data_IF_569993966217
#
_entry.id   IF_569993966217
#
_cell.length_a   1.000
_cell.length_b   1.000
_cell.length_c   1.000
_cell.angle_alpha   90.00
_cell.angle_beta   90.00
_cell.angle_gamma   90.00
#
_symmetry.space_group_name_H-M   'P 1'
#
loop_
_entity.id
_entity.type
_entity.pdbx_description
1 polymer ?
#
# COMPACT_ATOMS: atom_id res chain seq x y z
N UNK A 1 17.79 18.02 -66.98
CA UNK A 1 18.21 18.71 -65.39
C UNK A 1 16.88 18.44 -64.55
N UNK A 2 16.06 17.09 -64.79
CA UNK A 2 15.12 16.73 -63.73
C UNK A 2 15.42 15.82 -62.76
N UNK A 3 16.36 14.78 -62.76
CA UNK A 3 17.40 13.80 -62.00
C UNK A 3 17.41 13.86 -60.93
N UNK A 4 18.12 15.31 -60.69
CA UNK A 4 18.36 15.87 -59.31
C UNK A 4 17.60 16.05 -58.55
N UNK A 5 16.24 16.82 -58.91
CA UNK A 5 14.94 17.08 -57.75
C UNK A 5 14.83 15.44 -56.86
N UNK A 6 14.59 14.62 -57.91
CA UNK A 6 14.25 13.09 -57.82
C UNK A 6 14.44 12.90 -56.00
N UNK A 7 16.32 12.75 -56.53
CA UNK A 7 16.74 12.54 -55.47
C UNK A 7 16.61 13.04 -53.70
N UNK A 8 16.33 14.09 -53.86
CA UNK A 8 16.18 15.03 -52.70
C UNK A 8 14.61 14.34 -51.51
N UNK A 9 13.81 14.21 -52.49
CA UNK A 9 12.42 13.87 -52.29
C UNK A 9 12.45 12.18 -51.40
N UNK A 10 13.46 11.64 -52.07
CA UNK A 10 13.27 9.90 -51.51
C UNK A 10 14.38 10.31 -49.88
N UNK A 11 15.63 11.34 -49.94
CA UNK A 11 16.23 10.71 -48.90
C UNK A 11 15.53 11.92 -47.57
N UNK A 12 14.70 12.61 -47.93
CA UNK A 12 13.58 13.11 -46.22
C UNK A 12 13.05 12.09 -45.69
N UNK A 13 12.53 11.48 -46.99
CA UNK A 13 11.13 10.50 -46.20
C UNK A 13 11.91 9.50 -45.80
N UNK A 14 13.46 9.06 -45.77
CA UNK A 14 13.95 8.09 -45.09
C UNK A 14 14.03 8.37 -44.16
N UNK A 15 14.66 9.99 -43.45
CA UNK A 15 15.53 10.30 -42.67
C UNK A 15 14.16 10.53 -41.32
N UNK A 16 13.14 10.54 -41.85
CA UNK A 16 11.97 10.54 -41.02
C UNK A 16 11.44 9.30 -40.60
N UNK A 17 11.48 8.27 -41.02
CA UNK A 17 11.24 6.95 -40.46
C UNK A 17 12.15 6.25 -39.20
N UNK A 18 13.48 6.89 -39.39
CA UNK A 18 14.74 6.48 -38.25
C UNK A 18 14.54 6.85 -36.76
N UNK A 19 13.40 8.10 -36.30
CA UNK A 19 13.42 8.58 -34.89
C UNK A 19 12.00 7.93 -34.48
N UNK A 20 11.10 7.57 -35.64
CA UNK A 20 9.62 6.48 -35.32
C UNK A 20 10.06 5.29 -34.37
N UNK A 21 9.70 5.04 -33.17
CA UNK A 21 9.40 3.72 -32.73
C UNK A 21 10.72 3.48 -31.57
N UNK A 22 11.23 4.11 -30.55
CA UNK A 22 11.56 4.00 -29.34
C UNK A 22 9.91 3.67 -28.65
N UNK A 23 9.54 2.20 -28.42
CA UNK A 23 8.39 2.36 -27.63
C UNK A 23 8.48 2.77 -26.09
N UNK A 24 7.30 3.66 -26.24
CA UNK A 24 7.60 4.70 -24.46
C UNK A 24 7.26 3.46 -23.33
N UNK A 25 7.99 2.59 -23.14
CA UNK A 25 7.34 1.78 -21.82
C UNK A 25 7.21 2.48 -20.83
N UNK A 26 6.19 3.15 -20.15
CA UNK A 26 5.89 3.65 -19.26
C UNK A 26 5.26 2.68 -18.14
N UNK A 27 5.89 2.72 -17.21
CA UNK A 27 5.02 1.75 -16.29
C UNK A 27 4.58 2.54 -14.77
N UNK A 28 4.17 2.52 -13.99
CA UNK A 28 3.91 2.88 -12.75
C UNK A 28 3.45 2.10 -12.09
N UNK A 29 4.28 1.85 -10.66
CA UNK A 29 3.84 0.80 -9.60
C UNK A 29 4.20 1.49 -8.17
N UNK A 30 3.60 1.10 -7.14
CA UNK A 30 3.41 1.33 -5.64
C UNK A 30 2.85 -0.11 -4.93
N UNK A 31 3.78 0.01 -3.80
CA UNK A 31 3.85 -1.11 -3.12
C UNK A 31 3.95 -0.03 -1.49
N UNK A 32 3.40 -1.13 -0.65
CA UNK A 32 3.01 -0.52 0.29
C UNK A 32 3.28 -1.93 1.69
N UNK A 33 3.82 -2.70 2.26
CA UNK A 33 3.78 -3.42 2.65
C UNK A 33 4.31 -2.80 5.12
N UNK A 34 3.49 -3.42 5.97
CA UNK A 34 4.17 -3.15 6.93
C UNK A 34 3.65 -4.57 7.65
N UNK A 35 4.90 -5.07 8.49
CA UNK A 35 4.65 -6.28 9.26
C UNK A 35 5.08 -5.67 11.07
N UNK A 36 4.35 -6.35 11.19
CA UNK A 36 4.11 -5.77 12.76
C UNK A 36 4.12 -7.23 13.25
N UNK A 37 5.53 -7.53 14.06
CA UNK A 37 6.01 -8.62 14.92
C UNK A 37 6.10 -8.83 16.64
N UNK A 38 5.78 -9.49 17.38
CA UNK A 38 6.08 -9.45 18.90
C UNK A 38 5.00 -8.62 19.62
N UNK A 39 3.84 -7.89 18.92
CA UNK A 39 2.88 -6.62 19.35
C UNK A 39 2.44 -7.53 21.03
N UNK A 40 2.61 -6.38 21.87
CA UNK A 40 2.54 -6.71 23.40
C UNK A 40 1.99 -5.71 24.09
N UNK A 41 0.78 -5.87 24.83
CA UNK A 41 0.77 -4.98 25.88
C UNK A 41 1.59 -5.78 27.70
N UNK A 42 2.01 -4.56 27.85
CA UNK A 42 2.73 -5.07 29.37
C UNK A 42 2.54 -4.43 30.49
N UNK A 43 2.14 -4.54 31.70
CA UNK A 43 2.44 -4.07 33.12
C UNK A 43 3.85 -3.30 32.75
N UNK A 44 3.63 -2.45 34.37
CA UNK A 44 5.10 -1.61 34.69
C UNK A 44 6.36 -2.44 34.97
N UNK A 45 6.13 -3.92 35.61
CA UNK A 45 6.85 -4.42 35.41
C UNK A 45 7.66 -5.32 34.27
N UNK A 46 6.65 -5.27 33.19
CA UNK A 46 7.39 -5.50 32.03
C UNK A 46 6.82 -7.03 31.29
N UNK A 47 6.04 -7.88 32.63
CA UNK A 47 5.01 -8.74 32.35
C UNK A 47 4.14 -8.68 31.63
N UNK A 48 3.86 -9.54 30.52
CA UNK A 48 2.13 -9.28 29.39
C UNK A 48 0.84 -9.53 30.22
N UNK A 49 0.20 -8.26 29.74
CA UNK A 49 -1.35 -8.37 30.41
C UNK A 49 -1.82 -9.58 30.02
N UNK A 50 -2.91 -10.25 30.91
CA UNK A 50 -3.43 -11.68 30.51
C UNK A 50 -5.48 -11.10 30.98
N UNK A 51 -5.71 -11.87 30.13
CA UNK A 51 -7.74 -11.87 30.43
C UNK A 51 -7.40 -11.77 31.77
N UNK A 52 -7.14 -12.54 32.49
CA UNK A 52 -7.41 -12.19 34.16
C UNK A 52 -7.36 -10.69 34.45
N UNK A 53 -6.13 -9.87 33.84
CA UNK A 53 -5.71 -8.41 34.71
C UNK A 53 -7.06 -7.54 34.67
N UNK A 54 -8.27 -7.81 33.57
CA UNK A 54 -9.19 -7.07 33.72
C UNK A 54 -10.56 -7.99 34.00
N UNK A 55 -11.30 -7.09 34.37
CA UNK A 55 -13.00 -7.37 34.94
C UNK A 55 -13.77 -7.48 34.58
N UNK A 56 -13.49 -6.68 32.70
CA UNK A 56 -13.69 -6.91 31.49
C UNK A 56 -12.79 -6.51 30.61
N UNK A 57 -13.61 -7.80 29.27
CA UNK A 57 -12.58 -7.79 27.74
C UNK A 57 -13.66 -7.94 27.18
N UNK A 58 -13.83 -6.57 25.91
CA UNK A 58 -14.60 -7.16 25.04
C UNK A 58 -14.46 -6.52 23.52
N UNK A 59 -14.16 -6.62 22.74
CA UNK A 59 -14.10 -5.79 21.57
C UNK A 59 -13.68 -7.11 19.92
N UNK A 60 -13.74 -6.26 18.97
CA UNK A 60 -13.61 -7.09 17.51
C UNK A 60 -11.85 -6.59 17.23
N UNK A 61 -11.06 -8.13 16.38
CA UNK A 61 -10.55 -7.87 15.13
C UNK A 61 -11.26 -7.37 13.95
N UNK A 62 -10.85 -6.66 13.33
CA UNK A 62 -11.79 -6.41 12.28
C UNK A 62 -10.38 -6.39 11.06
N UNK A 63 -10.70 -6.87 9.92
CA UNK A 63 -9.65 -7.11 8.70
C UNK A 63 -9.85 -6.52 7.21
N UNK A 64 -9.22 -5.65 6.68
CA UNK A 64 -10.38 -5.86 5.03
C UNK A 64 -9.16 -5.72 4.68
N UNK A 65 -9.30 -6.46 3.58
CA UNK A 65 -8.26 -6.07 1.82
C UNK A 65 -9.56 -5.72 1.01
N UNK A 66 -8.86 -4.92 -0.25
CA UNK A 66 -9.25 -3.76 -1.14
C UNK A 66 -8.33 -3.99 -2.42
N UNK A 67 -8.86 -4.63 -3.66
CA UNK A 67 -8.15 -4.27 -4.99
C UNK A 67 -8.93 -3.45 -5.71
N UNK A 68 -8.32 -2.32 -6.44
CA UNK A 68 -9.36 -1.73 -7.61
C UNK A 68 -8.23 -1.47 -8.45
N UNK A 69 -8.95 -1.78 -9.78
CA UNK A 69 -8.53 -1.77 -11.11
C UNK A 69 -9.32 -0.68 -11.96
N UNK A 70 -9.32 0.34 -12.75
CA UNK A 70 -10.23 1.44 -13.11
C UNK A 70 -11.88 1.21 -12.35
N UNK A 71 -12.33 1.19 -11.16
CA UNK A 71 -13.08 1.46 -10.56
C UNK A 71 -13.92 -0.34 -10.25
N UNK A 72 -13.36 -0.94 -10.87
CA UNK A 72 -13.87 -2.70 -11.06
C UNK A 72 -13.25 -2.88 -9.04
N UNK A 73 -13.68 -3.17 -8.67
CA UNK A 73 -13.60 -3.69 -7.00
C UNK A 73 -13.38 -4.70 -6.78
N UNK A 74 -12.54 -5.56 -5.85
CA UNK A 74 -12.35 -7.37 -5.09
C UNK A 74 -12.25 -6.37 -3.85
N UNK A 75 -13.19 -7.23 -2.94
CA UNK A 75 -12.96 -6.63 -1.50
C UNK A 75 -13.21 -7.39 -0.74
N UNK A 76 -12.49 -8.05 0.81
CA UNK A 76 -12.82 -9.09 1.52
C UNK A 76 -12.59 -8.47 2.64
N UNK A 77 -13.65 -8.97 4.06
CA UNK A 77 -13.54 -8.68 5.44
C UNK A 77 -13.67 -9.88 6.36
N UNK A 78 -13.06 -9.64 7.43
CA UNK A 78 -13.49 -10.72 8.33
C UNK A 78 -13.62 -9.34 9.87
N UNK A 79 -14.31 -10.25 10.86
CA UNK A 79 -14.47 -9.58 11.75
C UNK A 79 -14.67 -10.45 13.10
N UNK A 80 -13.73 -10.99 13.77
CA UNK A 80 -13.48 -11.87 15.28
C UNK A 80 -13.29 -11.21 16.61
N UNK A 81 -13.98 -12.18 17.28
CA UNK A 81 -13.53 -11.52 18.92
C UNK A 81 -12.01 -11.06 19.15
N UNK A 82 -11.74 -10.02 19.89
CA UNK A 82 -10.31 -10.54 20.61
C UNK A 82 -10.17 -11.47 21.34
N UNK A 83 -10.70 -12.34 21.82
CA UNK A 83 -10.26 -13.30 22.78
C UNK A 83 -10.73 -14.98 21.50
N UNK A 84 -11.33 -14.31 20.26
CA UNK A 84 -11.00 -16.05 19.47
C UNK A 84 -9.96 -16.44 19.16
N UNK A 85 -10.06 -17.99 19.24
CA UNK A 85 -8.86 -18.39 18.94
C UNK A 85 -8.38 -18.50 17.78
N UNK A 86 -8.81 -18.22 17.01
CA UNK A 86 -8.14 -17.54 15.41
C UNK A 86 -8.90 -16.36 14.96
N UNK A 87 -7.49 -15.53 14.83
CA UNK A 87 -7.58 -14.37 14.19
C UNK A 87 -8.83 -13.93 13.06
N UNK A 88 -9.39 -12.54 12.35
CA UNK A 88 -9.44 -12.96 11.35
C UNK A 88 -7.99 -12.98 10.00
N UNK A 89 -8.29 -13.36 8.96
CA UNK A 89 -7.66 -13.69 7.88
C UNK A 89 -8.48 -13.88 6.35
N UNK A 90 -8.52 -12.91 6.01
CA UNK A 90 -8.86 -12.61 4.48
C UNK A 90 -8.15 -12.99 3.60
N UNK A 91 -8.65 -13.70 2.48
CA UNK A 91 -7.53 -14.03 1.44
C UNK A 91 -7.66 -13.04 0.62
N UNK A 92 -6.16 -12.91 -0.13
CA UNK A 92 -6.23 -12.08 -0.75
C UNK A 92 -6.60 -11.12 -1.81
N UNK A 93 -7.16 -9.85 -2.09
CA UNK A 93 -7.61 -9.22 -3.27
C UNK A 93 -6.97 -8.92 -3.83
N UNK A 94 -8.06 -9.51 -5.76
CA UNK A 94 -6.74 -8.98 -6.65
C UNK A 94 -7.49 -8.78 -7.63
N UNK A 95 -7.32 -7.67 -8.46
CA UNK A 95 -8.30 -7.18 -9.93
C UNK A 95 -6.87 -6.63 -11.13
N UNK A 96 -6.82 -7.42 -12.02
CA UNK A 96 -6.01 -7.97 -13.28
C UNK A 96 -5.66 -8.82 -13.50
N UNK A 97 -4.48 -8.60 -13.93
CA UNK A 97 -3.30 -9.32 -14.18
C UNK A 97 -2.52 -9.67 -13.35
N UNK A 98 -3.24 -10.12 -11.91
CA UNK A 98 -1.94 -9.82 -10.92
C UNK A 98 -0.82 -10.46 -10.60
N UNK A 99 0.27 -10.40 -9.67
CA UNK A 99 1.79 -11.02 -9.69
C UNK A 99 1.22 -12.14 -9.10
N UNK A 100 2.02 -13.24 -9.58
CA UNK A 100 1.69 -14.74 -8.58
C UNK A 100 1.98 -14.76 -7.30
N UNK A 101 2.13 -14.11 -6.47
CA UNK A 101 2.12 -13.90 -5.10
C UNK A 101 1.23 -15.19 -4.24
N UNK A 102 1.71 -15.77 -3.03
CA UNK A 102 1.09 -17.19 -2.99
C UNK A 102 0.62 -16.06 -1.44
N UNK A 103 -0.74 -16.24 -1.33
CA UNK A 103 -1.27 -15.89 -0.44
C UNK A 103 -0.49 -15.47 1.44
N UNK A 104 -0.94 -14.82 2.31
CA UNK A 104 -0.07 -14.45 3.13
C UNK A 104 1.67 -13.79 2.99
N UNK A 105 2.07 -13.21 1.77
CA UNK A 105 3.04 -13.33 1.00
C UNK A 105 3.63 -11.66 1.51
N UNK A 106 4.03 -11.14 2.23
CA UNK A 106 4.82 -9.69 3.08
C UNK A 106 6.05 -9.85 3.00
N UNK A 107 6.93 -10.36 1.95
CA UNK A 107 8.29 -9.91 1.03
C UNK A 107 8.24 -9.33 -0.01
N UNK A 108 8.85 -7.78 0.28
CA UNK A 108 9.17 -6.88 -0.57
C UNK A 108 9.51 -7.80 -2.16
N UNK A 109 9.22 -7.11 -3.08
CA UNK A 109 9.77 -7.23 -4.57
C UNK A 109 10.92 -6.85 -4.43
N UNK A 110 11.88 -8.09 -4.68
CA UNK A 110 13.23 -7.26 -4.99
C UNK A 110 13.26 -6.91 -6.03
N UNK A 111 14.81 -6.13 -6.14
CA UNK A 111 15.17 -5.46 -7.47
C UNK A 111 14.54 -4.23 -7.84
N UNK A 112 14.37 -4.32 -9.47
CA UNK A 112 13.42 -3.40 -10.02
C UNK A 112 11.81 -4.04 -10.47
N UNK A 113 10.72 -3.67 -9.63
CA UNK A 113 9.23 -4.87 -10.45
C UNK A 113 9.26 -4.78 -11.48
N UNK A 114 8.72 -6.14 -11.86
CA UNK A 114 8.89 -6.13 -13.33
C UNK A 114 7.61 -5.73 -13.82
N UNK A 115 7.17 -4.30 -14.00
CA UNK A 115 5.73 -3.91 -14.48
C UNK A 115 5.27 -4.59 -15.43
N UNK A 116 4.94 -6.04 -16.04
CA UNK A 116 4.27 -6.27 -17.30
C UNK A 116 2.87 -6.93 -17.12
N UNK A 117 2.35 -6.36 -16.11
CA UNK A 117 0.76 -6.21 -16.14
C UNK A 117 0.53 -5.52 -15.68
N UNK A 118 -1.47 -5.11 -15.35
CA UNK A 118 -1.90 -4.40 -14.58
C UNK A 118 -2.38 -4.71 -13.80
N UNK A 119 -2.62 -4.40 -12.75
CA UNK A 119 -3.39 -4.91 -11.37
C UNK A 119 -3.40 -4.00 -9.93
N UNK A 120 -4.61 -3.91 -9.48
CA UNK A 120 -4.72 -3.82 -7.86
C UNK A 120 -4.37 -5.34 -7.10
N UNK A 121 -3.86 -5.17 -5.97
CA UNK A 121 -3.18 -6.22 -5.11
C UNK A 121 -3.86 -6.13 -3.45
N UNK A 122 -4.06 -6.53 -2.76
CA UNK A 122 -4.09 -6.32 -1.38
C UNK A 122 -4.42 -7.48 -0.45
N UNK A 123 -3.36 -7.75 0.25
CA UNK A 123 -3.72 -8.70 1.26
C UNK A 123 -3.02 -8.56 2.69
N UNK A 124 -3.40 -9.27 4.00
CA UNK A 124 -3.71 -9.36 5.16
C UNK A 124 -3.52 -10.41 5.97
N UNK A 125 -2.62 -10.37 7.10
CA UNK A 125 -2.37 -11.88 7.92
C UNK A 125 -2.30 -11.00 9.59
N UNK A 126 -3.42 -11.51 10.14
CA UNK A 126 -3.38 -11.48 11.49
C UNK A 126 -3.28 -12.49 12.35
N UNK A 127 -2.52 -12.71 13.38
CA UNK A 127 -2.40 -14.17 14.35
C UNK A 127 -1.55 -13.39 15.86
N UNK A 128 -1.57 -14.68 16.76
CA UNK A 128 -1.15 -14.34 18.32
C UNK A 128 -2.42 -13.35 19.04
N UNK A 129 -2.14 -13.16 19.88
CA UNK A 129 -2.56 -11.99 20.86
C UNK A 129 -1.80 -11.00 21.57
N UNK A 130 -2.20 -10.05 22.04
CA UNK A 130 -1.47 -8.35 21.87
C UNK A 130 -1.07 -8.92 23.95
N UNK A 131 -2.50 -9.51 24.01
CA UNK A 131 -2.30 -9.94 25.85
C UNK A 131 -2.27 -11.44 26.11
N UNK A 132 -1.71 -12.28 27.45
CA UNK A 132 -1.72 -13.65 27.31
C UNK A 132 -3.08 -13.90 27.46
N UNK A 133 -3.63 -15.33 26.78
CA UNK A 133 -4.87 -15.98 26.65
C UNK A 133 -5.06 -17.51 27.30
N UNK A 134 -5.37 -17.95 27.94
CA UNK A 134 -5.02 -19.11 28.61
C UNK A 134 -3.33 -18.99 28.66
N UNK A 135 -2.84 -20.30 28.54
CA UNK A 135 -1.87 -20.45 28.32
C UNK A 135 -0.77 -20.05 27.52
N UNK A 136 -1.18 -19.44 26.00
CA UNK A 136 -1.15 -18.52 24.97
C UNK A 136 -0.22 -17.39 25.34
N UNK A 137 0.99 -17.15 25.55
CA UNK A 137 1.71 -16.08 25.56
C UNK A 137 1.17 -15.08 24.59
N UNK A 138 1.30 -13.70 24.94
CA UNK A 138 1.51 -12.78 23.99
C UNK A 138 3.09 -12.32 23.65
N UNK A 139 2.10 -11.84 22.28
CA UNK A 139 3.09 -11.49 20.92
C UNK A 139 2.38 -11.63 19.70
N UNK A 140 1.61 -10.55 19.46
CA UNK A 140 0.43 -10.34 18.24
C UNK A 140 1.50 -10.30 16.63
N UNK A 141 1.26 -10.84 15.55
CA UNK A 141 1.61 -10.58 14.70
C UNK A 141 0.89 -9.98 13.84
N UNK A 142 1.03 -8.47 12.95
CA UNK A 142 -0.27 -8.08 11.79
C UNK A 142 0.86 -7.45 10.68
N UNK A 143 0.27 -8.22 9.60
CA UNK A 143 0.79 -7.82 8.24
C UNK A 143 0.12 -7.37 7.45
N UNK A 144 0.16 -6.42 6.72
CA UNK A 144 -0.48 -5.56 5.46
C UNK A 144 0.48 -5.73 4.31
N UNK A 145 -0.50 -6.01 3.17
CA UNK A 145 0.09 -5.29 1.71
C UNK A 145 -0.78 -4.82 1.05
N UNK A 146 -0.57 -3.92 0.34
CA UNK A 146 -0.34 -3.15 -0.55
C UNK A 146 0.03 -3.21 -2.10
N UNK A 147 -0.57 -3.87 -3.23
CA UNK A 147 0.58 -3.50 -4.04
C UNK A 147 -0.76 -2.69 -5.52
N UNK A 148 0.11 -1.86 -6.71
CA UNK A 148 -0.89 -1.12 -7.77
C UNK A 148 -0.17 -1.35 -8.81
N UNK A 149 0.31 -1.93 -9.99
CA UNK A 149 0.86 -1.89 -11.04
C UNK A 149 0.16 -1.06 -12.33
N UNK A 150 0.59 -0.66 -12.95
CA UNK A 150 0.01 0.03 -14.36
C UNK A 150 1.03 -0.23 -15.51
N UNK A 151 1.05 -0.58 -16.39
CA UNK A 151 1.69 -1.05 -17.77
C UNK A 151 1.46 -0.17 -19.18
N UNK A 152 0.04 -0.03 -18.60
CA UNK A 152 -1.01 0.84 -19.83
C UNK A 152 -1.95 1.63 -19.53
N UNK A 153 -2.84 2.06 -20.60
CA UNK A 153 -3.39 3.44 -19.78
C UNK A 153 -4.76 3.00 -18.42
N UNK A 154 -4.39 3.09 -17.51
CA UNK A 154 -5.13 2.10 -16.23
C UNK A 154 -5.02 3.27 -14.91
N UNK A 155 -6.00 2.87 -14.22
CA UNK A 155 -6.09 3.30 -12.53
C UNK A 155 -5.77 2.53 -11.94
N UNK A 156 -4.74 2.01 -11.23
CA UNK A 156 -4.85 0.68 -10.42
C UNK A 156 -4.54 0.99 -8.82
N UNK A 157 -5.03 0.97 -8.02
CA UNK A 157 -4.80 1.15 -6.58
C UNK A 157 -4.88 -0.48 -5.57
N UNK A 158 -4.24 -0.22 -4.78
CA UNK A 158 -4.05 -1.41 -4.09
C UNK A 158 -4.54 -0.98 -2.50
N UNK A 159 -5.29 -1.56 -1.66
CA UNK A 159 -5.71 -0.81 -0.16
C UNK A 159 -5.63 -2.30 0.47
N UNK A 160 -4.92 -2.61 1.32
CA UNK A 160 -5.03 -3.03 2.71
C UNK A 160 -4.39 -2.76 3.96
N UNK A 161 -5.91 -2.94 4.80
CA UNK A 161 -6.15 -2.77 5.92
C UNK A 161 -6.48 -3.60 7.35
N UNK A 162 -5.36 -4.07 8.06
CA UNK A 162 -5.18 -4.76 8.73
C UNK A 162 -5.50 -4.83 10.15
N UNK A 163 -6.36 -5.17 11.08
CA UNK A 163 -6.53 -5.00 12.35
C UNK A 163 -7.33 -3.29 12.72
N UNK A 164 -7.32 -2.77 11.32
CA UNK A 164 -7.87 -1.39 11.73
C UNK A 164 -9.32 -0.50 12.70
N UNK A 165 -9.41 -1.71 13.30
CA UNK A 165 -10.16 -1.07 14.29
C UNK A 165 -9.98 -2.56 15.73
N UNK A 166 -9.75 -2.60 16.15
CA UNK A 166 -8.93 -3.45 17.05
C UNK A 166 -9.26 -2.76 18.15
N UNK A 167 -10.46 -2.47 18.15
CA UNK A 167 -11.03 -1.58 19.59
C UNK A 167 -11.67 -2.55 20.36
N UNK A 168 -11.13 -2.52 21.70
CA UNK A 168 -11.58 -3.22 22.71
C UNK A 168 -11.59 -2.53 24.22
N UNK A 169 -12.79 -2.37 24.68
CA UNK A 169 -13.34 -1.78 25.85
C UNK A 169 -12.86 -2.93 27.13
N UNK A 170 -11.90 -2.10 28.11
CA UNK A 170 -11.84 -2.95 29.38
C UNK A 170 -11.65 -2.28 30.67
N UNK A 171 -11.74 -2.96 31.50
CA UNK A 171 -12.14 -2.12 32.88
C UNK A 171 -10.72 -2.80 33.91
N UNK A 172 -9.64 -2.12 33.98
CA UNK A 172 -8.59 -2.49 34.69
C UNK A 172 -9.36 -3.12 36.41
N UNK A 173 -8.64 -4.11 36.94
CA UNK A 173 -8.44 -4.81 37.92
C UNK A 173 -8.43 -4.17 39.33
N UNK A 174 -7.76 -4.76 40.14
CA UNK A 174 -8.24 -4.37 41.75
C UNK A 174 -6.85 -3.18 42.00
N UNK A 175 -5.90 -3.07 40.75
CA UNK A 175 -5.12 -2.16 40.63
C UNK A 175 -4.71 -0.73 39.64
N UNK A 176 -3.97 0.14 40.45
CA UNK A 176 -3.69 0.57 39.16
C UNK A 176 -2.33 0.71 38.68
N UNK A 177 -2.42 0.83 37.18
CA UNK A 177 -1.29 0.58 36.47
C UNK A 177 -0.78 1.43 35.51
N UNK A 178 0.56 1.33 34.53
CA UNK A 178 0.90 1.79 33.32
C UNK A 178 0.41 0.61 32.26
N UNK A 179 0.12 0.84 31.04
CA UNK A 179 0.19 0.11 29.90
C UNK A 179 1.69 0.23 29.07
N UNK A 180 2.30 -0.57 28.72
CA UNK A 180 3.40 -0.60 27.48
C UNK A 180 2.89 -0.97 26.62
N UNK A 181 2.45 -0.48 25.22
CA UNK A 181 3.12 -0.85 24.28
C UNK A 181 4.33 -1.09 23.73
N UNK A 182 4.45 -2.46 23.36
CA UNK A 182 5.83 -2.81 22.47
C UNK A 182 5.93 -4.02 21.24
N UNK A 183 6.35 -3.27 20.50
CA UNK A 183 6.55 -4.33 19.12
C UNK A 183 7.84 -3.93 18.05
N UNK A 184 8.13 -5.07 17.33
CA UNK A 184 8.64 -4.65 16.40
C UNK A 184 8.17 -4.24 14.59
N UNK A 185 8.29 -3.29 14.18
CA UNK A 185 7.89 -2.80 13.05
C UNK A 185 8.80 -2.79 12.13
N UNK A 186 8.56 -3.45 10.80
CA UNK A 186 9.48 -3.64 9.46
C UNK A 186 8.79 -3.11 8.33
N UNK A 187 8.69 -1.60 8.34
CA UNK A 187 7.56 -0.65 7.30
C UNK A 187 8.45 -0.68 5.83
N UNK A 188 8.06 -1.02 4.67
CA UNK A 188 8.47 -1.09 3.54
C UNK A 188 7.52 -0.61 2.73
N UNK A 189 8.12 0.92 2.09
CA UNK A 189 6.99 1.34 0.70
C UNK A 189 7.97 1.61 -0.15
N UNK A 190 7.14 1.75 -1.94
CA UNK A 190 8.08 1.77 -2.82
C UNK A 190 7.08 2.82 -3.74
N UNK A 191 7.53 3.99 -4.39
CA UNK A 191 6.86 4.49 -5.81
C UNK A 191 7.92 4.16 -7.20
N UNK A 192 7.47 3.65 -8.11
CA UNK A 192 8.37 4.15 -9.60
C UNK A 192 7.46 4.40 -10.15
N UNK A 193 7.48 5.08 -10.82
CA UNK A 193 7.53 5.90 -12.90
C UNK A 193 8.64 6.04 -13.30
N UNK A 194 8.46 5.33 -14.33
CA UNK A 194 9.59 4.67 -15.36
C UNK A 194 9.28 6.25 -16.46
N UNK A 195 10.93 6.32 -16.91
CA UNK A 195 10.89 7.68 -18.08
C UNK A 195 9.94 7.45 -19.04
N UNK A 196 8.97 8.60 -19.46
CA UNK A 196 8.39 8.40 -20.85
C UNK A 196 6.77 7.92 -20.49
N UNK A 197 6.50 8.27 -18.55
CA UNK A 197 5.30 8.50 -18.91
C UNK A 197 4.70 9.24 -18.89
N UNK A 198 3.27 9.36 -18.96
CA UNK A 198 2.46 10.59 -19.91
C UNK A 198 2.32 11.38 -18.56
N UNK A 199 1.54 12.78 -18.84
CA UNK A 199 1.40 13.60 -18.25
C UNK A 199 0.63 13.56 -16.94
N UNK A 200 -0.12 12.40 -16.35
CA UNK A 200 -0.74 12.06 -15.46
C UNK A 200 -0.33 11.21 -14.46
N UNK A 201 0.82 10.28 -14.97
CA UNK A 201 1.13 9.39 -14.29
C UNK A 201 2.12 9.75 -13.05
N UNK A 202 1.59 9.10 -12.39
CA UNK A 202 1.70 9.00 -10.36
C UNK A 202 1.85 6.96 -9.77
N UNK A 203 2.60 7.31 -9.13
CA UNK A 203 3.03 6.29 -7.68
C UNK A 203 3.01 6.89 -6.65
N UNK A 204 2.04 6.38 -5.75
CA UNK A 204 2.21 6.89 -4.49
C UNK A 204 1.85 5.77 -3.47
N UNK A 205 3.01 5.44 -2.45
CA UNK A 205 2.93 4.44 -1.14
C UNK A 205 3.05 4.94 0.10
N UNK A 206 2.11 4.74 0.84
CA UNK A 206 2.12 4.65 2.32
C UNK A 206 1.52 3.93 3.41
N UNK A 207 2.00 4.35 4.65
CA UNK A 207 1.67 3.36 5.63
C UNK A 207 1.11 4.33 6.75
N UNK A 208 0.34 3.63 7.24
CA UNK A 208 -0.47 4.50 8.58
C UNK A 208 -0.87 3.38 10.13
N UNK A 209 0.11 3.52 10.97
CA UNK A 209 -0.32 2.86 12.20
C UNK A 209 -0.78 3.67 13.07
N UNK A 210 -1.70 3.82 14.17
CA UNK A 210 -2.01 4.26 15.56
C UNK A 210 -2.21 3.88 16.48
N UNK A 211 -2.24 3.73 17.76
CA UNK A 211 -2.42 3.76 19.08
C UNK A 211 -3.40 4.53 19.71
N UNK A 212 -5.00 4.54 19.94
CA UNK A 212 -5.03 5.19 21.28
C UNK A 212 -5.67 4.81 22.08
N UNK A 213 -5.18 5.13 23.77
CA UNK A 213 -6.33 4.89 24.66
C UNK A 213 -7.23 5.81 25.26
N UNK A 214 -8.39 5.79 25.21
CA UNK A 214 -9.38 6.98 26.11
C UNK A 214 -9.76 6.31 27.19
N UNK A 215 -9.73 6.88 28.42
CA UNK A 215 -10.87 6.54 29.47
C UNK A 215 -11.93 6.71 28.91
N UNK A 216 -13.14 6.27 28.81
CA UNK A 216 -14.51 6.49 28.65
C UNK A 216 -15.35 6.45 29.74
N UNK A 217 -15.27 7.23 31.06
CA UNK A 217 -15.81 8.11 32.06
C UNK A 217 -15.34 9.87 31.50
N UNK A 218 -14.21 9.66 31.35
CA UNK A 218 -14.03 11.13 31.24
C UNK A 218 -13.46 11.57 29.67
N UNK A 219 -13.85 11.01 28.94
CA UNK A 219 -13.00 11.35 27.56
C UNK A 219 -11.75 11.46 27.27
N UNK A 220 -11.13 11.49 28.46
CA UNK A 220 -9.58 11.67 28.52
C UNK A 220 -8.75 10.88 27.90
N UNK A 221 -7.79 11.19 26.79
CA UNK A 221 -6.50 10.45 25.84
C UNK A 221 -5.26 10.30 27.57
N UNK A 222 -5.29 9.01 27.15
CA UNK A 222 -4.06 8.48 28.08
C UNK A 222 -2.97 8.35 27.59
N UNK A 223 -3.01 7.78 26.56
CA UNK A 223 -2.43 7.45 25.25
C UNK A 223 -2.31 7.66 24.12
N UNK A 224 -1.64 8.46 23.08
CA UNK A 224 -2.21 8.91 21.92
C UNK A 224 -0.23 8.50 21.04
N UNK A 225 -0.55 7.45 20.19
CA UNK A 225 1.23 6.93 19.96
C UNK A 225 0.73 7.13 18.61
N UNK A 226 1.69 7.43 17.57
CA UNK A 226 1.40 7.47 15.87
C UNK A 226 3.37 7.59 15.72
N UNK A 227 3.97 6.92 15.73
CA UNK A 227 5.70 6.63 15.75
C UNK A 227 6.02 7.23 14.21
N UNK A 228 6.59 8.09 13.99
CA UNK A 228 6.66 8.53 12.62
C UNK A 228 6.87 7.90 11.16
N UNK A 229 7.94 6.81 11.62
CA UNK A 229 8.62 5.65 10.62
C UNK A 229 7.60 4.87 10.11
N UNK A 230 6.44 5.03 11.46
CA UNK A 230 5.31 4.02 10.15
C UNK A 230 3.60 4.74 9.52
N UNK A 231 4.51 5.99 9.53
CA UNK A 231 3.68 7.29 9.12
C UNK A 231 4.15 8.43 7.85
N UNK A 232 4.28 9.14 8.37
CA UNK A 232 4.97 10.49 7.74
C UNK A 232 6.19 10.31 6.83
N UNK A 233 6.58 9.55 7.83
CA UNK A 233 8.27 9.17 6.69
C UNK A 233 7.97 7.81 5.71
N UNK A 234 7.22 7.19 6.01
CA UNK A 234 6.73 5.79 5.31
C UNK A 234 6.11 6.11 3.77
N UNK A 235 5.82 7.88 3.42
CA UNK A 235 4.96 7.97 2.43
C UNK A 235 5.64 8.40 1.37
N UNK A 236 6.25 8.01 -0.07
CA UNK A 236 6.89 7.47 -1.15
C UNK A 236 5.90 8.18 -1.91
N UNK A 237 6.51 8.55 -3.23
CA UNK A 237 5.80 9.25 -4.46
C UNK A 237 6.47 9.84 -5.63
N UNK A 238 6.18 9.03 -6.41
CA UNK A 238 7.09 9.52 -7.88
C UNK A 238 5.79 9.77 -8.92
N UNK A 239 6.30 10.37 -10.33
CA UNK A 239 5.21 11.19 -11.19
C UNK A 239 5.87 11.46 -12.63
N UNK A 240 5.50 11.64 -13.46
CA UNK A 240 5.80 12.03 -14.74
C UNK A 240 6.86 13.47 -15.07
N UNK A 241 6.58 14.12 -13.72
CA UNK A 241 7.64 15.30 -13.78
C UNK A 241 8.84 14.91 -13.16
N UNK A 242 8.67 13.99 -12.10
CA UNK A 242 9.82 13.70 -11.69
C UNK A 242 9.41 11.87 -11.62
N UNK A 243 9.93 11.09 -12.87
CA UNK A 243 10.47 9.92 -12.96
C UNK A 243 11.43 9.24 -11.63
N UNK A 244 11.34 8.59 -11.08
CA UNK A 244 11.95 7.70 -10.51
C UNK A 244 11.20 7.09 -9.31
N UNK A 245 12.47 5.50 -9.14
CA UNK A 245 11.92 4.73 -8.08
C UNK A 245 12.42 4.95 -6.49
N UNK A 246 11.31 5.51 -5.87
CA UNK A 246 11.54 5.70 -4.21
C UNK A 246 11.30 4.90 -3.56
N UNK A 247 12.17 4.64 -2.30
CA UNK A 247 11.90 3.18 -1.55
C UNK A 247 11.94 3.79 -0.60
N UNK A 248 11.47 3.79 0.78
CA UNK A 248 11.13 3.70 2.33
C UNK A 248 11.51 2.37 2.76
N UNK A 249 12.40 1.77 3.27
CA UNK A 249 12.50 0.57 3.93
C UNK A 249 14.10 0.76 5.00
N UNK A 250 13.37 1.46 6.47
CA UNK A 250 14.52 1.63 7.36
C UNK A 250 15.17 0.21 7.69
N UNK A 251 14.29 -0.87 7.78
CA UNK A 251 14.17 -2.35 8.24
C UNK A 251 13.55 -2.76 9.61
N UNK A 252 13.69 -3.21 9.99
CA UNK A 252 13.15 -3.45 11.08
C UNK A 252 13.69 -2.81 12.47
N UNK A 253 12.33 -2.36 13.34
CA UNK A 253 13.09 -1.58 14.50
C UNK A 253 11.77 -1.50 15.34
N UNK A 254 12.58 -1.49 16.63
CA UNK A 254 12.09 -1.58 18.08
C UNK A 254 10.84 -0.21 18.26
N UNK A 255 9.78 -0.47 18.30
CA UNK A 255 8.25 0.44 18.73
C UNK A 255 7.64 0.34 20.29
N UNK A 256 8.13 1.47 21.06
CA UNK A 256 7.59 1.40 22.29
C UNK A 256 7.13 2.84 23.02
N UNK A 257 6.08 2.27 23.64
CA UNK A 257 5.37 3.61 23.80
C UNK A 257 4.50 3.45 25.71
N UNK A 258 4.76 4.30 26.74
CA UNK A 258 4.36 3.64 27.55
C UNK A 258 2.93 4.77 28.04
N UNK A 259 1.61 4.42 28.29
CA UNK A 259 0.65 4.89 28.75
C UNK A 259 0.90 6.25 30.35
N UNK A 260 -0.18 6.74 30.49
CA UNK A 260 -0.35 7.60 31.46
C UNK A 260 -1.02 5.62 32.37
N UNK A 261 -1.29 6.97 33.46
CA UNK A 261 -1.83 5.95 34.32
C UNK A 261 -3.27 5.48 34.66
N UNK A 262 -3.28 3.95 33.96
CA UNK A 262 -4.65 3.76 34.32
C UNK A 262 -4.93 3.38 35.78
N UNK A 263 -6.30 4.34 36.00
CA UNK A 263 -6.62 3.59 37.68
C UNK A 263 -7.37 2.30 37.76
N UNK A 264 -7.64 1.51 38.68
CA UNK A 264 -8.74 0.14 38.76
C UNK A 264 -9.78 1.03 38.74
N UNK A 265 -10.82 -0.24 38.18
CA UNK A 265 -12.24 0.10 38.12
C UNK A 265 -12.29 1.32 37.07
N UNK A 266 -12.04 1.67 36.37
CA UNK A 266 -12.30 2.29 35.50
C UNK A 266 -12.25 1.69 33.84
N UNK A 267 -13.02 2.01 33.31
CA UNK A 267 -13.26 1.50 31.52
C UNK A 267 -12.32 2.65 30.80
N UNK A 268 -11.15 1.85 30.23
CA UNK A 268 -10.61 2.41 28.73
C UNK A 268 -11.37 1.68 27.72
N UNK A 269 -10.92 2.32 26.28
CA UNK A 269 -10.94 2.06 25.56
C UNK A 269 -9.26 2.13 24.63
N UNK A 270 -8.67 1.19 23.94
CA UNK A 270 -7.98 1.37 23.10
C UNK A 270 -8.46 0.76 21.86
N UNK A 271 -7.69 1.44 20.86
CA UNK A 271 -8.07 1.70 19.40
C UNK A 271 -6.64 1.60 18.56
N UNK A 272 -6.41 0.37 18.25
CA UNK A 272 -5.23 0.07 17.14
C UNK A 272 -5.30 0.20 15.70
N UNK A 273 -4.97 1.21 14.77
CA UNK A 273 -5.03 1.14 13.68
C UNK A 273 -4.16 0.96 12.88
N UNK A 274 -3.96 0.31 11.31
CA UNK A 274 -2.94 -0.82 10.67
C UNK A 274 -3.39 -0.29 9.14
N UNK A 275 -2.69 0.16 8.31
CA UNK A 275 -3.18 0.41 6.69
C UNK A 275 -1.81 0.33 6.20
N UNK A 276 -2.32 0.21 4.69
CA UNK A 276 -1.41 0.22 4.02
C UNK A 276 -2.38 0.51 2.68
N UNK A 277 -1.52 1.42 2.23
CA UNK A 277 -1.63 2.03 1.06
C UNK A 277 -0.59 2.52 -0.34
N UNK A 278 -1.51 2.19 -1.28
CA UNK A 278 -0.51 1.72 -2.48
C UNK A 278 -1.60 2.55 -3.44
N UNK A 279 -1.40 3.23 -4.75
CA UNK A 279 -1.80 3.72 -5.94
C UNK A 279 -0.72 4.11 -7.13
N UNK A 280 -1.36 3.30 -8.18
CA UNK A 280 -0.76 3.73 -9.15
C UNK A 280 -1.59 4.05 -10.81
N UNK A 281 -1.14 5.15 -11.59
CA UNK A 281 -2.18 5.97 -12.11
C UNK A 281 -0.91 5.92 -13.74
N UNK A 282 -1.58 5.52 -14.69
CA UNK A 282 -0.83 5.64 -15.98
C UNK A 282 -1.58 5.70 -17.18
N UNK A 283 -1.16 7.04 -17.86
CA UNK A 283 -1.40 7.38 -18.97
C UNK A 283 -0.07 7.46 -20.01
N UNK A 284 -0.17 6.95 -20.93
CA UNK A 284 0.71 6.53 -22.13
C UNK A 284 0.41 7.24 -23.38
N UNK A 285 1.29 8.07 -23.25
CA UNK A 285 0.63 9.13 -24.40
C UNK A 285 0.55 8.35 -25.84
N UNK A 286 -0.23 8.52 -26.35
CA UNK A 286 -0.68 8.22 -28.17
C UNK A 286 0.72 7.83 -28.71
N UNK A 287 1.17 6.59 -29.34
CA UNK A 287 2.23 6.34 -29.82
C UNK A 287 2.23 7.24 -31.40
N UNK A 288 3.74 7.92 -31.56
CA UNK A 288 3.91 8.41 -32.43
C UNK A 288 3.59 7.78 -33.81
N UNK A 289 3.35 6.61 -34.22
CA UNK A 289 2.43 6.07 -35.18
C UNK A 289 0.99 6.67 -35.51
N UNK A 290 0.07 7.35 -34.82
CA UNK A 290 -0.85 7.99 -35.09
C UNK A 290 -0.62 9.09 -35.81
N UNK A 291 0.37 9.96 -35.51
CA UNK A 291 0.98 11.07 -36.28
C UNK A 291 1.64 10.50 -37.22
N UNK A 292 2.57 9.51 -37.32
CA UNK A 292 3.18 9.08 -38.76
C UNK A 292 2.02 8.43 -39.64
N UNK A 293 0.86 8.05 -39.00
CA UNK A 293 -0.25 7.51 -39.90
C UNK A 293 -0.80 8.53 -40.33
N UNK A 294 -1.33 9.76 -39.87
CA UNK A 294 -2.00 10.88 -40.48
C UNK A 294 -1.17 11.67 -41.27
N UNK A 295 0.21 12.09 -41.18
CA UNK A 295 1.18 12.52 -41.95
C UNK A 295 1.73 11.64 -43.02
N UNK A 296 1.44 10.44 -43.49
CA UNK A 296 1.14 9.24 -44.81
C UNK A 296 0.24 9.54 -44.99
N UNK A 297 -1.19 9.73 -44.50
CA UNK A 297 -2.34 9.54 -45.11
C UNK A 297 -2.54 11.30 -45.91
N UNK A 298 -1.89 12.25 -45.52
CA UNK A 298 -1.78 13.34 -45.89
C UNK A 298 -0.72 13.62 -47.07
N UNK A 299 0.59 12.78 -47.01
CA UNK A 299 1.50 12.94 -48.16
C UNK A 299 0.80 12.30 -49.22
N UNK A 300 -0.30 11.32 -49.15
CA UNK A 300 -0.81 10.16 -49.67
C UNK A 300 -2.21 11.50 -50.87
N UNK A 301 -2.86 12.10 -49.75
CA UNK A 301 -3.37 13.21 -50.43
C UNK A 301 -2.99 14.25 -51.59
N UNK A 302 -1.96 14.58 -50.78
CA UNK A 302 -1.11 15.53 -51.56
C UNK A 302 -0.41 15.41 -52.84
N UNK A 303 -0.26 13.91 -53.17
CA UNK A 303 0.22 13.61 -54.34
C UNK A 303 -0.73 13.30 -55.00
N UNK A 304 -1.68 12.74 -54.97
CA UNK A 304 -3.12 12.44 -55.48
C UNK A 304 -3.37 13.62 -56.44
N UNK A 305 -3.57 14.66 -55.41
CA UNK A 305 -4.41 15.70 -56.11
C UNK A 305 -3.18 16.70 -57.05
N UNK A 306 -2.01 15.98 -57.04
CA UNK A 306 -0.95 16.96 -58.13
C UNK A 306 -1.17 15.70 -59.17
N UNK A 307 -1.39 14.72 -59.33
CA UNK A 307 -1.93 13.49 -60.94
C UNK A 307 -2.99 14.06 -60.84
N UNK A 308 -4.12 14.63 -60.69
CA UNK A 308 -5.25 15.27 -61.35
C UNK A 308 -5.45 16.27 -61.67
N UNK A 309 -4.58 17.11 -61.97
CA UNK A 309 -4.28 18.57 -62.32
C UNK A 309 -3.20 18.43 -63.33
#
# INVERSE_FOLDING_TARGET
MQTTKKAYLLTALAASLGFAAVPAQAATFASSILNITNFRLLHANGTAYSVGDFSTLAGNNNAHATAELNNVFDNGADTRSITAAVAPNVAHQCVGACFPLAEDNFAPIAGLPPVTTTYGYADQRLTGAAIRVGATPAGANASTRADASTSVNAVAAGNSDVGTSTTFAFTMGAADDTMTVSFTGNPYTRALVTPGAGAVSDANARLSWSLNIINMTTHASVLNYAPDALNSLSAVSATHAAPDNVVYAPGATLFSAVSGLLKANQTYQITIQHNSFANATQNVPEPATLTVMAAGLMGIALVRRRRAG
#
